data_IF_846233350395
#
_entry.id   IF_846233350395
#
_cell.length_a   1.000
_cell.length_b   1.000
_cell.length_c   1.000
_cell.angle_alpha   90.00
_cell.angle_beta   90.00
_cell.angle_gamma   90.00
#
_symmetry.space_group_name_H-M   'P 1'
#
loop_
_entity.id
_entity.type
_entity.pdbx_description
1 polymer ?
#
# COMPACT_ATOMS: atom_id res chain seq x y z
N UNK A 1 -73.71 -4.38 6.65
CA UNK A 1 -72.31 -5.19 6.50
C UNK A 1 -71.18 -4.34 5.67
N UNK A 2 -70.61 -3.54 6.64
CA UNK A 2 -69.46 -2.66 6.05
C UNK A 2 -68.29 -3.57 6.28
N UNK A 3 -67.54 -3.61 5.17
CA UNK A 3 -66.62 -4.21 4.86
C UNK A 3 -65.58 -3.35 5.07
N UNK A 4 -64.57 -3.70 6.10
CA UNK A 4 -62.97 -3.07 6.24
C UNK A 4 -62.05 -3.59 5.32
N UNK A 5 -61.35 -2.41 4.78
CA UNK A 5 -60.26 -2.68 3.94
C UNK A 5 -59.07 -2.63 4.61
N UNK A 6 -58.24 -3.75 4.34
CA UNK A 6 -56.78 -4.16 5.06
C UNK A 6 -56.09 -2.74 4.84
N UNK A 7 -55.44 -1.77 5.48
CA UNK A 7 -54.60 -0.36 5.41
C UNK A 7 -53.45 -0.93 5.19
N UNK A 8 -52.90 -1.37 4.29
CA UNK A 8 -51.29 -1.82 4.12
C UNK A 8 -50.39 -0.98 4.36
N UNK A 9 -49.97 -1.20 5.42
CA UNK A 9 -48.61 -0.07 5.85
C UNK A 9 -47.65 -0.55 5.48
N UNK A 10 -47.17 0.26 4.16
CA UNK A 10 -45.76 -0.22 3.44
C UNK A 10 -44.97 -0.09 4.73
N UNK A 11 -43.91 -0.65 5.63
CA UNK A 11 -42.89 -0.47 6.13
C UNK A 11 -41.73 0.01 5.05
N UNK A 12 -41.78 1.18 4.53
CA UNK A 12 -40.73 1.74 3.79
C UNK A 12 -39.23 1.58 4.83
N UNK A 13 -38.39 0.17 4.80
CA UNK A 13 -37.34 0.25 5.20
C UNK A 13 -36.01 0.55 5.18
N UNK A 14 -36.27 2.32 5.43
CA UNK A 14 -34.75 3.17 4.75
C UNK A 14 -33.80 2.46 5.06
N UNK A 15 -33.62 1.73 4.23
CA UNK A 15 -31.84 0.74 3.66
C UNK A 15 -30.93 2.05 3.44
N UNK A 16 -30.56 2.21 4.93
CA UNK A 16 -29.01 2.82 4.90
C UNK A 16 -28.15 2.21 4.32
N UNK A 17 -27.83 2.46 3.25
CA UNK A 17 -26.99 2.02 2.41
C UNK A 17 -25.54 2.12 3.73
N UNK A 18 -24.83 1.47 4.05
CA UNK A 18 -23.50 2.12 5.15
C UNK A 18 -23.10 3.01 4.04
N UNK A 19 -22.62 3.90 4.34
CA UNK A 19 -21.54 5.40 3.97
C UNK A 19 -20.27 4.18 3.35
N UNK A 20 -20.65 3.99 2.11
CA UNK A 20 -18.91 3.85 1.79
C UNK A 20 -18.04 4.66 2.34
N UNK A 21 -17.56 3.70 2.68
CA UNK A 21 -16.15 4.65 2.91
C UNK A 21 -14.98 5.18 1.74
N UNK A 22 -14.94 6.74 1.90
CA UNK A 22 -14.92 7.40 0.74
C UNK A 22 -12.56 7.38 1.47
N UNK A 23 -11.58 7.23 0.41
CA UNK A 23 -10.66 7.29 0.37
C UNK A 23 -10.16 9.01 1.10
N UNK A 24 -10.59 9.19 0.41
CA UNK A 24 -10.57 11.13 0.26
C UNK A 24 -10.92 11.50 1.57
N UNK A 25 -11.87 11.29 2.64
CA UNK A 25 -12.27 11.38 3.98
C UNK A 25 -11.86 11.06 4.64
N UNK A 26 -10.99 9.39 4.53
CA UNK A 26 -9.49 9.01 5.67
C UNK A 26 -9.01 10.10 5.43
N UNK A 27 -8.23 10.52 4.05
CA UNK A 27 -6.98 11.22 3.87
C UNK A 27 -6.79 12.78 4.95
N UNK A 28 -8.53 12.96 4.70
CA UNK A 28 -9.05 14.79 4.99
C UNK A 28 -8.84 14.45 6.36
N UNK A 29 -9.34 12.86 7.29
CA UNK A 29 -9.17 13.40 8.82
C UNK A 29 -7.74 12.64 9.23
N UNK A 30 -6.79 11.90 8.50
CA UNK A 30 -5.40 12.16 8.57
C UNK A 30 -4.88 13.70 8.57
N UNK A 31 -4.55 14.20 7.55
CA UNK A 31 -4.26 15.38 7.59
C UNK A 31 -4.85 16.67 8.73
N UNK A 32 -5.98 16.51 9.13
CA UNK A 32 -6.91 17.35 10.39
C UNK A 32 -6.20 16.69 11.99
N UNK A 33 -5.37 15.56 11.70
CA UNK A 33 -4.82 15.20 12.85
C UNK A 33 -6.07 14.08 13.75
N UNK A 34 -7.33 14.00 12.97
CA UNK A 34 -8.33 13.05 13.60
C UNK A 34 -7.91 11.61 13.25
N UNK A 35 -6.93 10.92 14.00
CA UNK A 35 -6.42 9.96 13.91
C UNK A 35 -6.99 8.53 13.98
N UNK A 36 -8.06 8.79 14.81
CA UNK A 36 -9.06 8.02 15.02
C UNK A 36 -10.03 7.52 13.67
N UNK A 37 -10.57 8.27 13.51
CA UNK A 37 -11.38 8.01 12.19
C UNK A 37 -10.43 7.73 11.40
N UNK A 38 -9.51 8.72 10.83
CA UNK A 38 -8.81 8.26 9.80
C UNK A 38 -8.19 6.73 10.07
N UNK A 39 -8.20 6.35 10.68
CA UNK A 39 -7.72 4.75 11.05
C UNK A 39 -8.37 4.15 10.82
N UNK A 40 -9.73 4.15 11.23
CA UNK A 40 -11.35 3.49 11.24
C UNK A 40 -11.67 3.12 9.67
N UNK A 41 -11.52 4.70 9.15
CA UNK A 41 -11.79 4.76 6.97
C UNK A 41 -10.67 4.02 6.54
N UNK A 42 -9.19 4.02 6.90
CA UNK A 42 -8.62 3.38 5.82
C UNK A 42 -8.43 1.84 6.61
N UNK A 43 -8.49 1.82 7.60
CA UNK A 43 -9.14 0.16 7.82
C UNK A 43 -9.81 -0.72 6.94
N UNK A 44 -10.79 0.28 7.55
CA UNK A 44 -11.85 -0.66 6.32
C UNK A 44 -11.76 -0.78 4.88
N UNK A 45 -11.31 0.41 4.45
CA UNK A 45 -10.47 0.28 2.56
C UNK A 45 -9.50 -0.74 2.78
N UNK A 46 -8.04 -0.83 3.64
CA UNK A 46 -7.37 -1.93 3.13
C UNK A 46 -7.52 -3.20 3.28
N UNK A 47 -8.53 -3.47 3.82
CA UNK A 47 -9.32 -4.82 4.48
C UNK A 47 -10.24 -5.03 3.31
N UNK A 48 -11.58 -4.33 3.25
CA UNK A 48 -12.67 -4.71 2.59
C UNK A 48 -12.12 -4.32 0.84
N UNK A 49 -11.37 -3.34 0.64
CA UNK A 49 -11.60 -3.03 -0.79
C UNK A 49 -9.97 -3.58 -1.12
N UNK A 50 -9.00 -3.66 -0.36
CA UNK A 50 -7.65 -4.17 -0.63
C UNK A 50 -6.82 -2.81 -1.54
N UNK A 51 -7.48 -1.35 -0.82
CA UNK A 51 -6.94 -0.33 -1.69
C UNK A 51 -5.94 0.23 -1.25
N UNK A 52 -4.47 0.15 -2.41
CA UNK A 52 -3.20 0.01 -1.84
C UNK A 52 -2.34 0.96 -1.08
N UNK A 53 -3.61 2.53 -1.31
CA UNK A 53 -2.48 3.90 -0.72
C UNK A 53 -3.28 3.58 0.90
N UNK A 54 -4.93 3.09 1.26
CA UNK A 54 -5.15 2.81 2.64
C UNK A 54 -4.80 1.49 3.38
N UNK A 55 -4.16 0.73 2.55
CA UNK A 55 -3.09 -0.11 3.18
C UNK A 55 -1.27 0.79 3.15
N UNK A 56 -0.59 1.70 2.61
CA UNK A 56 0.31 2.01 3.12
C UNK A 56 0.11 3.70 3.96
N UNK A 57 -0.96 3.96 4.46
CA UNK A 57 -1.90 4.95 5.55
C UNK A 57 -1.96 3.80 6.64
N UNK A 58 -2.27 2.94 6.68
CA UNK A 58 -2.42 1.89 7.84
C UNK A 58 -0.99 1.45 7.87
N UNK A 59 0.04 1.42 7.19
CA UNK A 59 1.74 1.43 7.59
C UNK A 59 2.27 2.52 8.43
N UNK A 60 1.63 3.68 7.94
CA UNK A 60 2.09 4.70 8.70
C UNK A 60 1.66 5.25 9.74
N UNK A 61 0.29 5.38 9.77
CA UNK A 61 -0.17 5.22 11.55
C UNK A 61 0.27 4.27 12.14
N UNK A 62 0.49 2.58 12.17
CA UNK A 62 1.30 2.04 13.24
C UNK A 62 2.24 2.69 13.18
N UNK A 63 3.19 2.98 12.16
CA UNK A 63 4.94 3.33 12.36
C UNK A 63 4.56 4.45 13.54
N UNK A 64 3.62 5.20 13.09
CA UNK A 64 3.90 6.40 14.20
C UNK A 64 3.07 6.11 15.17
N UNK A 65 2.35 5.43 15.48
CA UNK A 65 1.42 5.80 16.88
C UNK A 65 0.05 6.46 16.82
N UNK A 66 -0.44 6.80 15.49
CA UNK A 66 -1.65 7.48 14.99
C UNK A 66 -2.91 6.72 14.89
N UNK A 67 -3.96 7.06 15.89
CA UNK A 67 -4.94 6.69 15.55
C UNK A 67 -4.87 5.15 16.18
N UNK A 68 -3.60 4.68 16.60
CA UNK A 68 -3.50 3.14 17.09
C UNK A 68 -2.39 3.33 18.03
N UNK A 69 -1.86 1.98 18.56
CA UNK A 69 -0.62 1.96 19.20
C UNK A 69 0.38 2.04 18.26
N UNK A 70 1.84 2.50 18.39
CA UNK A 70 3.14 2.42 17.67
C UNK A 70 3.44 0.73 17.53
N UNK A 71 3.17 0.37 16.56
CA UNK A 71 4.00 -1.07 15.95
C UNK A 71 4.24 -1.17 14.81
N UNK A 72 6.30 -1.17 14.76
CA UNK A 72 6.50 -1.53 14.02
C UNK A 72 6.70 -2.84 12.76
N UNK A 73 6.08 -4.00 13.78
CA UNK A 73 5.69 -5.13 12.85
C UNK A 73 4.21 -4.90 12.39
N UNK A 74 3.50 -4.69 12.37
CA UNK A 74 2.11 -3.98 11.87
C UNK A 74 2.14 -3.62 10.55
N UNK A 75 3.14 -1.89 10.98
CA UNK A 75 3.51 -1.01 10.17
C UNK A 75 4.01 -2.14 8.76
N UNK A 76 4.96 -3.01 8.65
CA UNK A 76 5.61 -3.88 8.02
C UNK A 76 4.78 -4.50 7.06
N UNK A 77 3.96 -5.23 7.97
CA UNK A 77 2.60 -6.46 7.22
C UNK A 77 2.12 -5.37 6.40
N UNK A 78 1.39 -3.90 6.76
CA UNK A 78 0.89 -2.88 5.42
C UNK A 78 1.91 -2.54 4.16
N UNK A 79 2.78 -2.20 4.62
CA UNK A 79 3.77 -1.37 3.87
C UNK A 79 3.76 -2.81 2.81
N UNK A 80 4.28 -3.89 3.53
CA UNK A 80 4.41 -5.34 2.06
C UNK A 80 3.40 -5.28 1.25
N UNK A 81 2.00 -5.09 1.73
CA UNK A 81 0.86 -5.06 0.96
C UNK A 81 0.45 -4.11 0.10
N UNK A 82 0.67 -2.89 0.77
CA UNK A 82 0.98 -1.62 -0.01
C UNK A 82 1.94 -1.91 -1.38
N UNK A 83 3.22 -2.35 -0.92
CA UNK A 83 4.67 -2.43 -1.79
C UNK A 83 3.65 -3.60 -2.90
N UNK A 84 3.43 -4.43 -3.21
CA UNK A 84 2.28 -5.65 -3.70
C UNK A 84 1.51 -4.84 -4.21
N UNK A 85 1.14 -3.82 -4.49
CA UNK A 85 0.13 -3.12 -5.17
C UNK A 85 0.83 -1.62 -5.50
N UNK A 86 2.21 -2.04 -5.77
CA UNK A 86 2.97 -1.01 -7.03
C UNK A 86 2.84 0.63 -5.99
N UNK A 87 2.91 0.77 -5.17
CA UNK A 87 2.82 2.00 -4.25
C UNK A 87 4.22 2.67 -3.78
N UNK A 88 5.02 3.23 -4.60
CA UNK A 88 6.35 3.50 -4.33
C UNK A 88 7.05 4.29 -3.49
N UNK A 89 6.45 4.15 -2.62
CA UNK A 89 6.15 4.82 -0.97
C UNK A 89 6.26 4.27 -0.24
N UNK A 90 5.40 3.11 -0.48
CA UNK A 90 5.44 1.65 0.34
C UNK A 90 6.66 1.08 0.39
N UNK A 91 7.05 0.78 -1.09
CA UNK A 91 8.28 0.14 -1.33
C UNK A 91 9.47 0.47 -0.70
N UNK A 92 9.65 2.02 -0.50
CA UNK A 92 10.31 2.91 -0.05
C UNK A 92 10.30 2.51 1.89
N UNK A 93 9.67 2.98 2.23
CA UNK A 93 9.18 2.16 3.87
C UNK A 93 9.30 0.86 4.55
N UNK A 94 9.04 0.20 2.85
CA UNK A 94 9.48 -1.34 3.64
C UNK A 94 11.23 -1.71 3.74
N UNK A 95 11.43 -1.19 2.17
CA UNK A 95 12.76 -0.91 2.30
C UNK A 95 13.85 -0.37 3.46
N UNK A 96 12.91 0.85 4.67
CA UNK A 96 13.28 1.54 5.21
C UNK A 96 13.56 0.90 6.57
N UNK A 97 12.50 -0.35 6.65
CA UNK A 97 12.29 -0.89 8.18
C UNK A 97 13.07 -2.34 7.62
N UNK A 98 13.51 -2.87 7.22
CA UNK A 98 14.39 -3.57 6.62
C UNK A 98 16.23 -2.86 6.86
N UNK A 99 16.18 -2.17 6.42
CA UNK A 99 17.64 -1.44 6.48
C UNK A 99 17.38 -1.02 8.17
N UNK A 100 16.94 -0.56 8.79
CA UNK A 100 16.76 -0.34 9.87
C UNK A 100 16.62 -1.34 11.00
N UNK A 101 16.22 -2.70 10.57
CA UNK A 101 16.14 -3.58 11.75
C UNK A 101 15.08 -3.10 12.42
N UNK A 102 13.96 -2.55 12.34
CA UNK A 102 12.63 -2.34 12.71
C UNK A 102 11.48 -2.77 12.60
N UNK A 103 10.81 -3.44 13.46
CA UNK A 103 10.06 -4.29 13.27
C UNK A 103 9.85 -5.81 12.39
N UNK A 104 10.74 -5.64 11.58
CA UNK A 104 11.69 -6.78 10.61
C UNK A 104 12.62 -6.94 10.97
N UNK A 105 13.58 -8.01 10.86
CA UNK A 105 14.82 -8.51 11.26
C UNK A 105 15.90 -7.50 9.79
N UNK A 106 17.10 -7.24 10.69
CA UNK A 106 17.70 -6.15 10.13
C UNK A 106 17.83 -7.20 8.56
N UNK A 107 18.26 -6.55 7.62
CA UNK A 107 18.13 -7.20 6.29
C UNK A 107 18.22 -6.27 5.37
N UNK A 108 19.89 -6.01 5.00
CA UNK A 108 20.22 -5.03 4.09
C UNK A 108 19.90 -5.60 2.15
N UNK A 109 19.96 -6.89 2.10
CA UNK A 109 19.46 -7.04 0.62
C UNK A 109 18.32 -7.12 0.29
N UNK A 110 17.25 -7.19 1.65
CA UNK A 110 15.67 -6.96 1.37
C UNK A 110 15.62 -5.56 1.22
N UNK A 111 16.48 -4.85 1.87
CA UNK A 111 16.18 -3.19 1.58
C UNK A 111 16.61 -2.52 0.61
N UNK A 112 17.67 -3.35 -0.23
CA UNK A 112 18.16 -2.82 -1.12
C UNK A 112 17.52 -3.63 -2.89
N UNK A 113 16.87 -4.49 -2.23
CA UNK A 113 15.63 -4.95 -3.85
C UNK A 113 14.63 -3.96 -3.52
N UNK A 114 13.95 -3.81 -2.34
CA UNK A 114 12.61 -3.27 -2.25
C UNK A 114 12.39 -1.31 -2.79
N UNK A 115 14.22 -0.86 -2.33
CA UNK A 115 14.63 0.38 -2.45
C UNK A 115 14.77 0.12 -4.05
N UNK A 116 15.27 -0.50 -4.65
CA UNK A 116 15.67 -1.04 -5.93
C UNK A 116 14.33 -0.94 -7.17
N UNK A 117 12.94 -1.08 -6.31
CA UNK A 117 11.97 -1.48 -6.87
C UNK A 117 11.18 0.12 -7.06
N UNK A 118 11.04 0.58 -5.96
CA UNK A 118 10.71 1.70 -5.78
C UNK A 118 11.21 3.24 -6.52
N UNK A 119 12.71 2.54 -6.55
CA UNK A 119 13.37 3.48 -7.49
C UNK A 119 13.08 3.24 -9.22
N UNK A 120 12.70 2.18 -9.15
CA UNK A 120 12.16 1.95 -10.72
C UNK A 120 11.11 2.68 -11.35
N UNK A 121 9.90 2.83 -10.07
CA UNK A 121 9.28 4.08 -10.04
C UNK A 121 9.81 5.74 -10.20
N UNK A 122 10.68 6.06 -10.26
CA UNK A 122 10.92 7.01 -10.18
C UNK A 122 11.33 7.91 -8.86
N UNK A 123 10.79 7.16 -7.60
CA UNK A 123 10.95 7.50 -6.41
C UNK A 123 12.03 7.98 -5.28
N UNK A 124 12.24 9.48 -5.32
CA UNK A 124 13.43 10.05 -5.10
C UNK A 124 14.31 9.51 -3.92
N UNK A 125 13.54 9.34 -2.85
CA UNK A 125 14.08 8.90 -1.39
C UNK A 125 14.36 7.18 -1.52
N UNK A 126 13.74 6.41 -2.68
CA UNK A 126 14.13 4.87 -2.95
C UNK A 126 15.59 5.14 -3.80
N UNK A 127 15.95 5.98 -4.80
CA UNK A 127 17.04 6.53 -5.51
C UNK A 127 18.15 6.93 -4.15
N UNK A 128 17.98 7.77 -3.55
CA UNK A 128 18.93 8.17 -2.73
C UNK A 128 19.53 6.88 -1.52
N UNK A 129 18.46 6.08 -1.76
CA UNK A 129 18.22 5.27 -0.15
C UNK A 129 19.54 3.74 -0.80
N UNK A 130 19.27 3.18 -1.99
CA UNK A 130 19.81 2.56 -3.25
C UNK A 130 21.30 2.90 -2.79
N UNK A 131 22.35 3.99 -2.91
CA UNK A 131 23.47 3.83 -2.65
C UNK A 131 23.74 3.56 -1.36
N UNK A 132 23.41 3.95 -0.37
CA UNK A 132 23.49 3.33 1.06
C UNK A 132 23.41 2.06 1.44
N UNK A 133 22.12 1.84 1.17
CA UNK A 133 22.51 -0.16 0.94
C UNK A 133 23.15 -0.72 0.44
N UNK A 134 24.06 -0.49 -0.86
CA UNK A 134 25.02 -0.80 -1.65
C UNK A 134 26.22 -1.11 -1.01
N UNK A 135 26.04 0.11 -0.01
CA UNK A 135 27.76 0.19 0.58
C UNK A 135 27.56 -1.25 1.78
N UNK A 136 26.54 -1.52 2.64
CA UNK A 136 26.23 -2.64 3.41
C UNK A 136 26.53 -4.20 2.64
N UNK A 137 26.64 -4.23 1.60
CA UNK A 137 26.60 -5.69 0.66
C UNK A 137 28.19 -5.66 -0.13
N UNK A 138 28.09 -7.00 -0.05
CA UNK A 138 29.29 -7.84 -0.92
C UNK A 138 28.91 -7.48 -2.24
N UNK A 139 30.14 -7.78 -3.15
CA UNK A 139 30.03 -8.04 -4.66
C UNK A 139 28.94 -9.13 -4.96
N UNK A 140 29.26 -10.46 -4.19
CA UNK A 140 28.42 -11.40 -4.81
C UNK A 140 26.88 -11.32 -3.85
N UNK A 141 26.39 -10.92 -2.79
CA UNK A 141 25.27 -10.32 -1.92
C UNK A 141 24.38 -9.16 -3.14
N UNK A 142 25.20 -8.37 -4.14
CA UNK A 142 24.50 -7.40 -5.27
C UNK A 142 24.19 -8.21 -6.24
N UNK A 143 25.51 -9.29 -6.60
CA UNK A 143 24.65 -9.86 -8.02
C UNK A 143 23.71 -10.60 -8.16
N UNK A 144 23.56 -11.34 -6.31
CA UNK A 144 22.48 -12.58 -6.55
C UNK A 144 21.01 -11.75 -6.02
N UNK A 145 21.08 -10.15 -5.52
CA UNK A 145 19.98 -9.35 -5.05
C UNK A 145 19.67 -8.71 -6.60
N UNK A 146 20.77 -7.97 -7.66
CA UNK A 146 20.54 -8.23 -9.16
C UNK A 146 19.20 -8.46 -9.64
N UNK A 147 19.49 -10.36 -9.36
CA UNK A 147 18.88 -11.14 -10.04
C UNK A 147 17.25 -11.26 -9.84
N UNK A 148 17.09 -10.72 -8.08
CA UNK A 148 15.60 -10.66 -7.60
C UNK A 148 15.04 -9.70 -8.17
N UNK A 149 15.76 -8.40 -7.96
CA UNK A 149 15.22 -7.23 -8.23
C UNK A 149 15.04 -7.18 -9.74
N UNK A 150 15.27 -7.52 -10.65
CA UNK A 150 14.83 -7.57 -12.23
C UNK A 150 13.31 -8.55 -12.10
N UNK A 151 13.49 -9.61 -11.38
CA UNK A 151 11.71 -10.36 -11.01
C UNK A 151 11.05 -9.44 -10.40
N UNK A 152 10.90 -8.88 -9.17
CA UNK A 152 10.48 -7.90 -8.48
C UNK A 152 10.06 -6.41 -9.20
N UNK A 153 10.93 -6.43 -10.28
CA UNK A 153 10.17 -4.58 -10.76
C UNK A 153 9.74 -5.25 -11.97
N UNK A 154 9.81 -6.12 -12.62
CA UNK A 154 8.71 -6.91 -13.49
C UNK A 154 6.91 -7.38 -12.50
N UNK A 155 7.64 -7.34 -11.91
CA UNK A 155 6.34 -8.21 -10.46
C UNK A 155 5.05 -6.41 -9.60
N UNK A 156 6.53 -5.59 -9.51
CA UNK A 156 5.66 -4.54 -8.13
C UNK A 156 6.47 -3.37 -8.27
N UNK A 157 7.03 -3.26 -10.24
CA UNK A 157 7.62 -1.61 -10.78
C UNK A 157 6.33 -1.06 -11.29
N UNK A 158 6.75 -0.05 -12.26
CA UNK A 158 6.12 0.57 -12.92
C UNK A 158 5.59 -0.06 -14.04
N UNK A 159 3.67 0.02 -14.35
CA UNK A 159 3.61 -0.55 -15.18
C UNK A 159 3.81 0.25 -16.49
N UNK A 160 3.86 -0.78 -18.19
CA UNK A 160 3.78 0.25 -19.18
C UNK A 160 2.80 1.05 -19.15
N UNK A 161 2.82 1.91 -19.26
CA UNK A 161 1.67 2.35 -20.31
C UNK A 161 1.48 2.20 -21.04
N UNK A 162 0.36 1.11 -21.49
CA UNK A 162 0.09 1.00 -22.85
C UNK A 162 -0.33 2.50 -23.65
N UNK A 163 0.40 2.78 -24.75
CA UNK A 163 -0.31 3.62 -25.58
C UNK A 163 -1.57 3.25 -26.06
N UNK A 164 -2.51 3.75 -25.89
CA UNK A 164 -3.61 3.65 -27.03
C UNK A 164 -3.59 3.40 -28.11
N UNK A 165 -2.69 4.42 -28.80
CA UNK A 165 -2.34 4.52 -30.15
C UNK A 165 -1.28 3.84 -30.91
N UNK A 166 -0.44 3.14 -29.79
CA UNK A 166 0.52 1.97 -30.22
C UNK A 166 0.11 0.46 -30.73
N UNK A 167 -0.11 0.49 -31.95
CA UNK A 167 -0.30 -1.36 -32.24
C UNK A 167 0.32 -2.32 -31.37
N UNK A 168 -0.66 -3.00 -30.79
CA UNK A 168 -0.11 -4.18 -29.70
C UNK A 168 0.81 -5.09 -30.87
N UNK A 169 2.14 -4.88 -30.22
CA UNK A 169 3.20 -5.84 -30.73
C UNK A 169 2.51 -7.48 -30.54
N UNK A 170 2.23 -8.40 -31.30
CA UNK A 170 2.05 -9.95 -31.20
C UNK A 170 3.54 -10.14 -31.34
N UNK A 171 4.58 -10.62 -30.82
CA UNK A 171 5.44 -11.35 -30.51
C UNK A 171 4.88 -13.12 -30.69
N UNK A 172 4.84 -13.34 -31.90
CA UNK A 172 4.58 -14.82 -32.84
C UNK A 172 5.97 -15.58 -32.58
N UNK A 173 6.07 -16.46 -31.37
CA UNK A 173 6.99 -17.17 -31.28
C UNK A 173 6.58 -18.62 -31.90
#
# INVERSE_FOLDING_TARGET
>A
MRKFSPLFILLFTLITSPARADFNDGVVHYLMGDYEKAFTTMQSLAETSDHGYAQYYMGMMYMKGQGVDQDYKSAGKWFRKASEKNIPQAQYKLGDLYFKGRGLPKDFESAYIWFSVGAAHKHPLSVNAIKKAKTKLSEEELKEADKVIASYVKKYGPKEEVDPKQPIKIENE
#
